data_IF_974047256089
#
_entry.id   IF_974047256089
#
_cell.length_a   1.000
_cell.length_b   1.000
_cell.length_c   1.000
_cell.angle_alpha   90.00
_cell.angle_beta   90.00
_cell.angle_gamma   90.00
#
_symmetry.space_group_name_H-M   'P 1'
#
loop_
_entity.id
_entity.type
_entity.pdbx_description
1 polymer ?
#
# COMPACT_ATOMS: atom_id res chain seq x y z
N UNK A 1 -12.86 3.77 -19.33
CA UNK A 1 -12.03 3.00 -18.39
C UNK A 1 -12.01 3.57 -16.96
N UNK A 2 -12.46 2.60 -16.24
CA UNK A 2 -12.77 3.23 -14.74
C UNK A 2 -11.39 3.46 -14.20
N UNK A 3 -10.81 4.39 -13.25
CA UNK A 3 -10.06 4.54 -12.24
C UNK A 3 -9.99 4.10 -10.91
N UNK A 4 -9.41 2.78 -10.71
CA UNK A 4 -9.77 2.40 -9.38
C UNK A 4 -8.61 2.85 -8.50
N UNK A 5 -7.51 3.37 -8.70
CA UNK A 5 -6.49 4.17 -7.75
C UNK A 5 -6.35 5.47 -8.30
N UNK A 6 -5.95 6.48 -7.24
CA UNK A 6 -5.32 7.72 -7.11
C UNK A 6 -4.20 7.65 -6.23
N UNK A 7 -3.17 8.57 -6.71
CA UNK A 7 -2.21 8.67 -6.06
C UNK A 7 -1.38 9.83 -5.86
N UNK A 8 -0.74 10.56 -5.03
CA UNK A 8 -0.39 11.99 -4.83
C UNK A 8 1.12 11.92 -3.68
N UNK A 9 1.22 12.75 -3.44
CA UNK A 9 2.21 12.78 -2.74
C UNK A 9 2.23 14.32 -2.01
N UNK A 10 2.65 14.50 -0.79
CA UNK A 10 2.20 15.36 0.24
C UNK A 10 3.81 15.86 0.52
N UNK A 11 4.72 16.72 -0.30
CA UNK A 11 5.42 17.48 0.40
C UNK A 11 5.61 17.91 1.58
N UNK A 12 4.55 18.24 2.44
CA UNK A 12 4.62 18.56 3.70
C UNK A 12 5.39 17.66 5.05
N UNK A 13 4.67 16.36 4.34
CA UNK A 13 5.04 15.31 5.77
C UNK A 13 5.70 14.20 5.08
N UNK A 14 6.01 14.59 3.64
CA UNK A 14 6.93 13.28 3.15
C UNK A 14 5.86 11.96 3.00
N UNK A 15 4.88 12.04 2.79
CA UNK A 15 3.79 10.38 2.98
C UNK A 15 3.44 10.89 1.46
N UNK A 16 3.76 9.46 0.72
CA UNK A 16 3.16 9.22 -0.69
C UNK A 16 1.44 8.67 -0.39
N UNK A 17 0.46 8.62 -1.11
CA UNK A 17 -0.67 8.82 -0.72
C UNK A 17 -1.22 7.67 -1.86
N UNK A 18 -1.98 6.25 -1.48
CA UNK A 18 -2.40 5.85 -2.76
C UNK A 18 -4.11 5.35 -1.97
N UNK A 19 -5.18 5.56 -3.16
CA UNK A 19 -6.09 5.70 -2.39
C UNK A 19 -7.03 4.55 -3.73
N UNK A 20 -7.32 2.96 -3.21
CA UNK A 20 -8.15 2.22 -3.87
C UNK A 20 -9.82 2.45 -3.64
N UNK A 21 -10.47 2.21 -4.58
CA UNK A 21 -11.46 2.21 -5.23
C UNK A 21 -12.17 1.24 -5.90
N UNK A 22 -13.36 0.61 -5.79
CA UNK A 22 -14.08 -0.28 -6.21
C UNK A 22 -13.60 -2.06 -5.53
N UNK A 23 -13.65 -3.03 -6.71
CA UNK A 23 -13.58 -4.48 -6.73
C UNK A 23 -11.70 -4.10 -7.08
N UNK A 24 -10.67 -4.87 -5.96
CA UNK A 24 -9.28 -4.39 -6.66
C UNK A 24 -9.11 -6.38 -6.52
N UNK A 25 -8.53 -6.58 -8.10
CA UNK A 25 -8.03 -8.12 -8.09
C UNK A 25 -6.54 -7.84 -7.43
N UNK A 26 -6.12 -9.18 -8.03
CA UNK A 26 -4.46 -9.02 -7.46
C UNK A 26 -4.16 -8.53 -9.10
N UNK A 27 -4.26 -8.63 -9.89
CA UNK A 27 -3.60 -7.83 -11.05
C UNK A 27 -3.68 -6.11 -11.24
N UNK A 28 -5.15 -5.89 -10.58
CA UNK A 28 -5.33 -4.50 -10.59
C UNK A 28 -4.15 -3.83 -9.67
N UNK A 29 -3.75 -4.29 -8.63
CA UNK A 29 -2.83 -3.77 -7.56
C UNK A 29 -1.46 -3.81 -8.16
N UNK A 30 -1.05 -4.98 -8.71
CA UNK A 30 0.40 -4.93 -9.11
C UNK A 30 0.20 -3.26 -10.42
N UNK A 31 -0.68 -3.51 -11.25
CA UNK A 31 -0.75 -3.00 -12.81
C UNK A 31 -0.47 -1.36 -11.94
N UNK A 32 -1.46 -1.13 -10.66
CA UNK A 32 -1.18 0.37 -10.15
C UNK A 32 -0.31 0.65 -9.64
N UNK A 33 0.48 -0.15 -9.35
CA UNK A 33 1.98 0.01 -8.58
C UNK A 33 2.84 0.18 -9.56
N UNK A 34 3.25 -0.56 -10.67
CA UNK A 34 3.50 -0.69 -11.86
C UNK A 34 3.27 0.91 -12.64
N UNK A 35 2.35 1.51 -12.70
CA UNK A 35 2.28 2.67 -13.48
C UNK A 35 3.01 3.53 -12.57
N UNK A 36 2.21 3.53 -11.25
CA UNK A 36 2.85 4.98 -10.43
C UNK A 36 4.62 4.99 -10.60
N UNK A 37 4.95 3.57 -10.58
CA UNK A 37 6.39 3.21 -11.04
C UNK A 37 7.00 3.72 -12.19
N UNK A 38 6.51 3.52 -13.03
CA UNK A 38 7.15 4.13 -14.48
C UNK A 38 6.52 5.29 -14.68
N UNK A 39 5.50 5.87 -14.06
CA UNK A 39 5.37 7.50 -14.46
C UNK A 39 6.12 7.98 -13.46
N UNK A 40 6.98 7.36 -12.70
CA UNK A 40 7.93 7.99 -11.75
C UNK A 40 7.08 9.18 -10.82
N UNK A 41 5.83 8.34 -10.09
CA UNK A 41 4.96 9.78 -9.30
C UNK A 41 5.48 9.86 -8.07
N UNK A 42 6.74 8.56 -7.46
CA UNK A 42 7.17 8.79 -5.99
C UNK A 42 8.26 9.06 -6.27
N UNK A 43 8.48 10.33 -5.67
CA UNK A 43 9.53 10.62 -5.38
C UNK A 43 10.98 10.01 -4.58
N UNK A 44 12.09 10.67 -5.25
CA UNK A 44 13.10 9.89 -4.70
C UNK A 44 12.64 9.64 -2.64
N UNK A 45 13.53 8.88 -2.09
CA UNK A 45 14.06 9.16 -0.67
C UNK A 45 12.35 8.88 -0.05
N UNK A 46 11.45 8.83 -0.50
CA UNK A 46 10.13 8.62 0.15
C UNK A 46 9.68 6.82 0.95
N UNK A 47 9.95 7.40 2.53
CA UNK A 47 9.57 6.36 3.36
C UNK A 47 8.49 5.62 4.38
N UNK A 48 7.62 7.05 3.65
CA UNK A 48 6.06 6.63 4.20
C UNK A 48 4.71 6.76 3.22
N UNK A 49 4.55 5.48 3.12
CA UNK A 49 3.61 5.37 3.21
C UNK A 49 2.39 4.87 2.88
N UNK A 50 0.91 5.54 2.43
CA UNK A 50 -0.66 5.77 3.36
C UNK A 50 -0.89 5.21 1.87
N UNK A 51 -1.40 3.58 1.95
CA UNK A 51 -2.59 3.04 1.03
C UNK A 51 -3.57 2.98 2.06
N UNK A 52 -4.89 3.28 1.01
CA UNK A 52 -6.07 3.27 1.62
C UNK A 52 -7.03 2.53 0.84
N UNK A 53 -7.79 1.52 1.50
CA UNK A 53 -8.34 0.47 1.14
C UNK A 53 -10.04 1.25 1.58
N UNK A 54 -10.61 1.97 1.85
CA UNK A 54 -11.43 2.20 2.73
C UNK A 54 -12.68 1.85 1.62
N UNK A 55 -12.33 2.50 0.76
CA UNK A 55 -13.74 2.85 -0.25
C UNK A 55 -13.58 1.45 -1.18
N UNK A 56 -12.86 -0.09 -0.91
CA UNK A 56 -12.15 -0.73 -1.75
C UNK A 56 -12.60 -2.45 -1.13
N UNK A 57 -12.79 -2.97 -2.13
CA UNK A 57 -12.82 -4.90 -1.98
C UNK A 57 -11.98 -5.22 -2.71
N UNK A 58 -11.62 -5.83 -1.90
CA UNK A 58 -10.09 -6.85 -2.51
C UNK A 58 -10.55 -8.31 -2.84
N UNK A 59 -10.81 -8.69 -3.74
CA UNK A 59 -10.71 -9.98 -4.74
C UNK A 59 -10.09 -11.01 -4.69
N UNK A 60 -8.74 -10.71 -3.83
CA UNK A 60 -7.89 -11.67 -4.26
C UNK A 60 -7.66 -13.00 -3.03
N UNK A 61 -7.58 -13.66 -2.85
CA UNK A 61 -7.06 -14.78 -1.50
C UNK A 61 -6.26 -14.43 -0.53
N UNK A 62 -5.98 -14.90 0.30
CA UNK A 62 -4.80 -14.47 1.02
C UNK A 62 -3.57 -15.48 0.05
N UNK A 63 -3.51 -16.60 -0.42
CA UNK A 63 -2.33 -17.28 -1.10
C UNK A 63 -1.66 -16.37 -2.19
N UNK A 64 -2.37 -15.08 -2.58
CA UNK A 64 -1.17 -14.35 -3.02
C UNK A 64 -0.65 -13.50 -2.30
N UNK A 65 -0.76 -13.33 -1.00
CA UNK A 65 0.05 -12.66 0.12
C UNK A 65 1.90 -12.85 -0.22
N UNK A 66 2.32 -13.89 -0.51
CA UNK A 66 3.50 -14.12 -1.06
C UNK A 66 3.96 -13.53 -1.74
N UNK A 67 3.09 -13.48 -3.04
CA UNK A 67 3.54 -13.00 -4.76
C UNK A 67 3.57 -11.23 -4.32
N UNK A 68 2.38 -10.27 -3.47
CA UNK A 68 2.90 -9.49 -3.15
C UNK A 68 4.22 -8.95 -2.34
N UNK A 69 4.23 -9.57 -1.16
CA UNK A 69 5.65 -9.50 -0.68
C UNK A 69 6.52 -9.79 -1.55
N UNK A 70 6.93 -10.73 -2.90
CA UNK A 70 7.50 -10.75 -3.59
C UNK A 70 7.69 -9.68 -4.72
N UNK A 71 6.68 -9.05 -4.98
CA UNK A 71 6.67 -7.68 -5.62
C UNK A 71 6.97 -6.27 -5.13
N UNK A 72 7.43 -6.08 -3.95
CA UNK A 72 7.52 -5.21 -2.74
C UNK A 72 8.95 -5.38 -2.62
N UNK A 73 9.40 -7.03 -2.63
CA UNK A 73 11.18 -6.97 -2.74
C UNK A 73 11.76 -6.41 -3.99
N UNK A 74 10.83 -7.00 -5.00
CA UNK A 74 11.21 -7.02 -6.63
C UNK A 74 11.73 -5.35 -6.58
N UNK A 75 10.75 -4.08 -5.85
CA UNK A 75 11.29 -2.80 -5.82
C UNK A 75 11.68 -2.44 -4.34
N UNK A 76 12.60 -3.09 -3.79
CA UNK A 76 13.26 -3.21 -2.98
C UNK A 76 13.95 -1.46 -2.75
N UNK A 77 14.43 -0.73 -3.72
CA UNK A 77 14.70 0.33 -4.18
C UNK A 77 14.15 1.53 -3.79
N UNK A 78 12.75 0.48 -3.83
CA UNK A 78 11.76 1.86 -3.38
C UNK A 78 11.07 1.85 -1.85
N UNK A 79 10.80 0.92 -1.57
CA UNK A 79 10.27 -0.01 -0.80
C UNK A 79 10.93 0.01 0.73
N UNK A 80 12.54 -0.38 0.81
CA UNK A 80 13.60 -1.22 1.52
C UNK A 80 12.96 -0.32 2.89
N UNK A 81 12.88 -0.22 4.18
CA UNK A 81 13.32 0.69 5.28
C UNK A 81 12.31 1.55 5.48
N UNK A 82 10.75 1.19 4.15
CA UNK A 82 9.68 2.60 4.72
C UNK A 82 8.86 1.74 5.89
N UNK A 83 7.99 2.52 6.07
CA UNK A 83 6.46 2.61 6.68
C UNK A 83 5.22 2.59 5.43
N UNK A 84 5.04 1.34 5.42
CA UNK A 84 3.27 0.98 4.78
C UNK A 84 2.33 0.85 5.84
N UNK A 85 1.39 2.28 6.08
CA UNK A 85 0.70 2.52 6.52
C UNK A 85 -0.66 1.91 5.96
N UNK A 86 -1.28 0.99 6.28
CA UNK A 86 -2.80 0.61 5.08
C UNK A 86 -4.06 0.38 6.32
N UNK A 87 -4.97 1.63 5.59
CA UNK A 87 -6.10 2.10 6.01
C UNK A 87 -7.15 1.35 5.63
N UNK A 88 -8.18 0.24 6.40
CA UNK A 88 -9.51 -0.69 5.98
C UNK A 88 -10.11 -0.73 7.12
N UNK A 89 -11.07 -1.15 6.66
CA UNK A 89 -12.46 -1.12 7.67
C UNK A 89 -13.16 -2.02 7.66
N UNK A 90 -13.04 -3.52 6.69
CA UNK A 90 -13.72 -4.77 6.76
C UNK A 90 -12.36 -5.57 7.08
N UNK A 91 -13.19 -6.72 8.61
CA UNK A 91 -11.64 -8.26 8.63
C UNK A 91 -11.01 -8.55 7.56
N UNK A 92 -12.11 -8.85 6.43
CA UNK A 92 -10.83 -9.45 5.19
C UNK A 92 -10.45 -8.75 4.62
N UNK A 93 -10.22 -7.81 4.93
CA UNK A 93 -9.17 -6.29 4.11
C UNK A 93 -8.04 -6.53 5.32
N UNK A 94 -8.39 -6.57 6.72
CA UNK A 94 -7.30 -6.58 8.13
C UNK A 94 -6.46 -8.10 8.19
N UNK A 95 -7.19 -8.68 7.30
CA UNK A 95 -5.88 -10.32 7.29
C UNK A 95 -4.79 -10.28 6.79
N UNK A 96 -5.38 -9.37 5.60
CA UNK A 96 -4.45 -9.61 4.27
C UNK A 96 -3.25 -8.44 4.53
N UNK A 97 -3.27 -7.54 5.15
CA UNK A 97 -1.84 -7.10 5.56
C UNK A 97 -1.15 -7.83 6.75
N UNK A 98 -1.68 -8.57 7.67
CA UNK A 98 -1.09 -8.94 8.77
C UNK A 98 -0.30 -10.19 7.97
N UNK A 99 -0.93 -10.94 7.07
CA UNK A 99 -0.29 -12.06 6.79
C UNK A 99 0.94 -11.67 5.69
N UNK A 100 1.16 -10.17 4.78
CA UNK A 100 1.71 -9.47 4.46
C UNK A 100 3.13 -9.62 5.69
N UNK A 101 2.71 -8.79 6.24
CA UNK A 101 4.25 -8.86 7.55
C UNK A 101 4.27 -9.63 8.18
N UNK A 102 4.02 -11.10 7.89
CA UNK A 102 4.58 -12.38 8.40
C UNK A 102 5.57 -12.96 7.48
N UNK A 103 5.80 -12.68 6.20
CA UNK A 103 6.63 -12.83 5.28
C UNK A 103 7.99 -12.11 5.54
N UNK A 104 9.05 -12.63 5.03
CA UNK A 104 10.53 -11.87 5.05
C UNK A 104 10.63 -10.24 4.10
N UNK A 105 10.31 -9.31 4.75
CA UNK A 105 10.12 -8.33 4.20
C UNK A 105 11.12 -7.55 4.76
N UNK A 106 11.54 -6.42 4.14
CA UNK A 106 12.64 -5.44 5.00
C UNK A 106 11.99 -3.75 4.98
N UNK A 107 10.64 -3.70 5.29
CA UNK A 107 9.73 -2.84 5.40
C UNK A 107 8.70 -2.88 6.39
N UNK A 108 8.00 -2.45 7.09
CA UNK A 108 7.05 -2.09 7.91
C UNK A 108 5.60 -1.91 7.71
N UNK A 109 4.88 -2.69 7.59
CA UNK A 109 3.46 -2.88 7.09
C UNK A 109 2.16 -2.53 8.42
N UNK A 110 1.57 -1.31 8.73
CA UNK A 110 0.46 -1.92 9.98
C UNK A 110 -0.65 -1.71 8.95
N UNK A 111 -1.57 -1.65 10.47
CA UNK A 111 -2.91 -1.47 9.63
C UNK A 111 -3.67 -0.09 10.39
N UNK A 112 -4.61 0.56 10.00
CA UNK A 112 -5.20 1.50 10.59
C UNK A 112 -7.06 1.18 10.22
N UNK A 113 -7.45 1.69 11.00
CA UNK A 113 -9.20 1.93 10.79
C UNK A 113 -9.53 3.76 10.35
N UNK A 114 -8.24 4.57 10.55
CA UNK A 114 -8.62 5.64 10.19
C UNK A 114 -7.27 6.10 9.56
N UNK A 115 -7.44 7.38 8.74
CA UNK A 115 -5.80 7.92 8.02
C UNK A 115 -5.49 9.03 8.92
N UNK A 116 -6.02 9.41 10.01
CA UNK A 116 -5.69 10.15 11.00
C UNK A 116 -4.21 9.24 11.87
N UNK A 117 -4.84 8.46 12.48
CA UNK A 117 -4.01 6.93 12.99
C UNK A 117 -3.18 6.45 12.39
N UNK A 118 -3.19 6.72 10.79
CA UNK A 118 -1.89 6.45 10.28
C UNK A 118 -1.04 7.25 9.97
N UNK A 119 -1.41 8.49 9.63
CA UNK A 119 -0.82 9.40 9.41
C UNK A 119 0.08 9.60 11.23
N UNK A 120 -0.52 9.78 12.22
CA UNK A 120 0.18 9.84 13.16
C UNK A 120 1.47 8.52 13.28
N UNK A 121 0.85 7.51 12.90
CA UNK A 121 2.03 6.20 13.37
C UNK A 121 3.60 6.86 12.31
N UNK A 122 2.54 7.24 11.82
CA UNK A 122 3.82 7.56 10.04
C UNK A 122 4.99 9.10 10.63
N UNK A 123 4.15 9.81 11.34
CA UNK A 123 5.22 10.87 11.59
C UNK A 123 6.22 10.43 12.89
N UNK A 124 6.00 9.67 13.55
CA UNK A 124 6.79 9.17 15.29
C UNK A 124 7.96 9.28 14.87
#
# INVERSE_FOLDING_TARGET
MENKTQSFYDAVTGIFYKNYYGEISFEDLVASWEEVINQKLIPDNVKRFVINYKEATILFPPKHTKDIANFYNLHNDIFAQSKIAMVMETPNQVVFPQLIQEEDINFTVRTFYTSEAAVEWLME
#
